data_IF_607020436421
#
_entry.id   IF_607020436421
#
_cell.length_a   1.000
_cell.length_b   1.000
_cell.length_c   1.000
_cell.angle_alpha   90.00
_cell.angle_beta   90.00
_cell.angle_gamma   90.00
#
_symmetry.space_group_name_H-M   'P 1'
#
loop_
_entity.id
_entity.type
_entity.pdbx_description
1 polymer ?
#
# COMPACT_ATOMS: atom_id res chain seq x y z
N UNK A 1 17.31 -25.42 -39.10
CA UNK A 1 16.30 -24.86 -38.43
C UNK A 1 15.77 -25.56 -37.46
N UNK A 2 15.89 -26.83 -36.71
CA UNK A 2 15.53 -26.93 -35.10
C UNK A 2 16.24 -26.50 -34.13
N UNK A 3 17.53 -26.34 -34.83
CA UNK A 3 18.99 -25.15 -33.37
C UNK A 3 18.40 -24.02 -33.92
N UNK A 4 17.99 -23.26 -34.70
CA UNK A 4 17.50 -21.83 -34.33
C UNK A 4 16.86 -21.56 -33.52
N UNK A 5 15.70 -22.21 -33.73
CA UNK A 5 14.57 -22.14 -32.91
C UNK A 5 14.47 -22.82 -31.33
N UNK A 6 15.41 -23.55 -31.34
CA UNK A 6 15.97 -23.25 -29.98
C UNK A 6 16.81 -22.32 -29.12
N UNK A 7 17.63 -22.03 -29.95
CA UNK A 7 18.41 -20.49 -29.35
C UNK A 7 18.01 -19.53 -29.34
N UNK A 8 16.67 -19.68 -29.55
CA UNK A 8 15.65 -18.68 -30.12
C UNK A 8 14.96 -18.20 -29.10
N UNK A 9 14.41 -19.07 -28.65
CA UNK A 9 13.65 -19.97 -27.57
C UNK A 9 14.79 -19.56 -25.86
N UNK A 10 15.32 -19.91 -26.22
CA UNK A 10 16.48 -20.16 -24.72
C UNK A 10 16.94 -18.43 -25.19
N UNK A 11 17.19 -17.56 -25.63
CA UNK A 11 17.94 -16.23 -25.93
C UNK A 11 16.61 -15.30 -25.41
N UNK A 12 14.93 -15.44 -25.21
CA UNK A 12 14.24 -14.98 -24.79
C UNK A 12 13.75 -15.30 -23.32
N UNK A 13 14.05 -16.15 -23.14
CA UNK A 13 14.29 -16.95 -21.13
C UNK A 13 15.04 -16.51 -20.63
N UNK A 14 16.39 -15.61 -21.29
CA UNK A 14 17.39 -15.16 -20.24
C UNK A 14 17.89 -13.88 -19.96
N UNK A 15 16.57 -13.07 -20.35
CA UNK A 15 16.90 -11.93 -19.23
C UNK A 15 16.70 -12.16 -18.15
N UNK A 16 17.85 -12.58 -17.37
CA UNK A 16 17.66 -12.62 -15.81
C UNK A 16 17.86 -11.46 -15.07
N UNK A 17 17.41 -11.41 -13.93
CA UNK A 17 17.07 -10.00 -12.99
C UNK A 17 18.28 -10.61 -11.40
N UNK A 18 18.63 -9.47 -11.32
CA UNK A 18 19.37 -9.86 -10.13
C UNK A 18 18.99 -9.88 -9.04
N UNK A 19 18.49 -10.75 -7.95
CA UNK A 19 17.93 -10.72 -6.49
C UNK A 19 19.24 -10.26 -5.47
N UNK A 20 20.35 -9.86 -5.84
CA UNK A 20 21.20 -10.28 -5.06
C UNK A 20 21.27 -11.67 -3.63
N UNK A 21 20.66 -12.75 -4.25
CA UNK A 21 20.54 -14.02 -3.98
C UNK A 21 20.88 -14.66 -4.93
N UNK A 22 20.71 -14.59 -6.21
CA UNK A 22 20.39 -15.37 -7.33
C UNK A 22 19.87 -14.81 -8.33
N UNK A 23 19.65 -14.85 -9.55
CA UNK A 23 19.16 -14.83 -10.32
C UNK A 23 17.49 -15.22 -10.87
N UNK A 24 16.33 -14.36 -11.20
CA UNK A 24 15.50 -14.63 -11.44
C UNK A 24 14.71 -14.60 -12.85
N UNK A 25 13.78 -14.69 -13.45
CA UNK A 25 12.95 -14.70 -14.56
C UNK A 25 12.49 -13.04 -14.53
N UNK A 26 12.71 -12.26 -15.93
CA UNK A 26 11.77 -11.22 -16.00
C UNK A 26 9.96 -11.66 -15.34
N UNK A 27 9.58 -12.61 -15.75
CA UNK A 27 8.28 -13.17 -15.78
C UNK A 27 7.88 -13.50 -14.27
N UNK A 28 9.03 -13.59 -13.04
CA UNK A 28 8.98 -13.72 -12.05
C UNK A 28 8.89 -12.47 -11.08
N UNK A 29 9.72 -11.50 -11.73
CA UNK A 29 9.81 -9.66 -11.12
C UNK A 29 7.77 -9.72 -11.79
N UNK A 30 7.64 -9.73 -12.74
CA UNK A 30 6.57 -8.79 -13.11
C UNK A 30 5.31 -9.88 -12.10
N UNK A 31 5.35 -11.26 -12.02
CA UNK A 31 4.56 -11.50 -11.38
C UNK A 31 4.30 -10.85 -9.70
N UNK A 32 5.54 -10.88 -9.13
CA UNK A 32 5.89 -9.53 -7.91
C UNK A 32 5.10 -8.67 -8.04
N UNK A 33 5.53 -7.57 -8.63
CA UNK A 33 4.80 -6.75 -9.19
C UNK A 33 3.21 -6.82 -9.62
N UNK A 34 2.18 -7.37 -9.98
CA UNK A 34 1.71 -7.89 -10.28
C UNK A 34 0.38 -8.05 -8.95
N UNK A 35 1.36 -8.93 -8.02
CA UNK A 35 0.43 -8.62 -6.90
C UNK A 35 0.80 -7.61 -6.14
N UNK A 36 1.70 -6.45 -6.55
CA UNK A 36 1.70 -5.41 -5.64
C UNK A 36 0.90 -4.58 -6.21
N UNK A 37 0.90 -4.50 -7.41
CA UNK A 37 -0.74 -3.62 -7.99
C UNK A 37 -2.47 -4.01 -7.13
N UNK A 38 -2.35 -5.34 -6.84
CA UNK A 38 -3.85 -5.37 -6.81
C UNK A 38 -4.26 -4.75 -5.31
N UNK A 39 -2.97 -4.67 -4.20
CA UNK A 39 -3.25 -3.82 -3.06
C UNK A 39 -4.22 -2.72 -2.67
N UNK A 40 -3.89 -1.80 -3.62
CA UNK A 40 -4.66 -0.34 -3.98
C UNK A 40 -5.80 -0.56 -4.65
N UNK A 41 -6.32 -2.00 -4.76
CA UNK A 41 -7.83 -2.09 -5.45
C UNK A 41 -8.86 -2.06 -4.77
N UNK A 42 -8.62 -2.23 -3.90
CA UNK A 42 -9.88 -2.47 -2.86
C UNK A 42 -11.03 -1.52 -2.53
N UNK A 43 -12.62 -1.32 -2.58
CA UNK A 43 -13.18 -0.14 -2.54
C UNK A 43 -12.87 0.89 -3.74
N UNK A 44 -11.98 0.70 -4.52
CA UNK A 44 -11.71 1.67 -5.67
C UNK A 44 -12.67 1.83 -6.66
N UNK A 45 -13.30 0.91 -6.77
CA UNK A 45 -13.89 0.76 -8.25
C UNK A 45 -15.84 1.30 -7.66
N UNK A 46 -16.00 1.14 -6.24
CA UNK A 46 -17.44 1.17 -5.80
C UNK A 46 -17.23 3.01 -5.30
N UNK A 47 -15.96 3.60 -5.25
CA UNK A 47 -16.14 5.49 -5.16
C UNK A 47 -16.82 5.56 -6.32
N UNK A 48 -16.28 5.66 -7.31
CA UNK A 48 -16.78 6.74 -8.41
C UNK A 48 -18.26 6.59 -8.98
N UNK A 49 -18.80 5.25 -8.52
CA UNK A 49 -20.56 4.87 -8.65
C UNK A 49 -21.45 5.31 -7.33
N UNK A 50 -20.99 5.20 -6.31
CA UNK A 50 -21.49 5.72 -4.96
C UNK A 50 -23.30 6.34 -4.94
N UNK A 51 -22.82 7.79 -6.04
CA UNK A 51 -24.55 8.20 -6.16
C UNK A 51 -24.90 7.86 -7.23
N UNK A 52 -24.46 7.09 -8.51
CA UNK A 52 -25.29 6.23 -8.95
C UNK A 52 -26.04 5.20 -8.56
N UNK A 53 -25.42 4.54 -7.24
CA UNK A 53 -26.13 2.94 -6.74
C UNK A 53 -26.84 3.87 -5.57
N UNK A 54 -26.76 4.60 -5.31
CA UNK A 54 -27.93 5.35 -4.78
C UNK A 54 -29.44 5.85 -5.71
N UNK A 55 -29.16 5.98 -6.96
CA UNK A 55 -30.68 5.76 -7.71
C UNK A 55 -30.96 4.94 -7.97
N UNK A 56 -29.81 3.93 -8.74
CA UNK A 56 -30.08 2.19 -9.01
C UNK A 56 -30.74 1.85 -8.03
N UNK A 57 -30.41 1.75 -6.67
CA UNK A 57 -31.17 1.39 -5.41
C UNK A 57 -31.64 2.19 -4.16
N UNK A 58 -32.98 2.51 -4.88
CA UNK A 58 -33.90 3.95 -3.90
C UNK A 58 -33.99 3.13 -2.35
N UNK A 59 -34.19 2.45 -2.06
CA UNK A 59 -34.48 1.23 -0.84
C UNK A 59 -33.16 1.55 0.18
N UNK A 60 -31.93 1.14 -0.60
CA UNK A 60 -30.21 1.17 -0.06
C UNK A 60 -29.93 2.65 0.65
N UNK A 61 -30.08 2.39 2.19
CA UNK A 61 -29.70 3.51 3.00
C UNK A 61 -28.61 4.28 3.12
N UNK A 62 -27.76 5.55 3.55
CA UNK A 62 -26.26 5.95 3.48
C UNK A 62 -25.80 4.74 3.79
N UNK A 63 -25.74 4.19 4.49
CA UNK A 63 -24.89 3.01 5.42
C UNK A 63 -24.83 2.28 4.82
N UNK A 64 -25.93 1.34 4.00
CA UNK A 64 -25.54 0.39 2.92
C UNK A 64 -24.64 0.63 1.90
N UNK A 65 -24.53 2.17 1.43
CA UNK A 65 -23.85 2.62 0.60
C UNK A 65 -22.26 2.68 1.06
N UNK A 66 -22.22 2.86 2.04
CA UNK A 66 -21.17 3.55 3.00
C UNK A 66 -20.04 1.74 3.48
N UNK A 67 -20.79 0.61 3.45
CA UNK A 67 -20.45 -0.34 3.84
C UNK A 67 -19.79 -0.74 2.30
N UNK A 68 -20.15 -0.37 1.06
CA UNK A 68 -19.63 -0.74 -0.18
C UNK A 68 -18.16 -0.28 -0.07
N UNK A 69 -17.99 0.52 0.69
CA UNK A 69 -16.35 1.00 0.44
C UNK A 69 -15.70 0.65 1.62
N UNK A 70 -15.91 0.54 2.94
CA UNK A 70 -15.50 0.73 3.97
C UNK A 70 -15.37 -0.93 4.94
N UNK A 71 -16.47 -1.85 4.03
CA UNK A 71 -16.54 -3.20 4.72
C UNK A 71 -15.01 -3.78 4.21
N UNK A 72 -14.81 -3.49 2.75
CA UNK A 72 -13.61 -4.21 2.35
C UNK A 72 -12.63 -4.01 3.34
N UNK A 73 -12.11 -2.50 3.35
CA UNK A 73 -11.25 -2.24 4.65
C UNK A 73 -11.17 -3.06 5.64
N UNK A 74 -11.95 -2.76 6.83
CA UNK A 74 -12.67 -3.76 7.93
C UNK A 74 -12.16 -5.40 7.84
N UNK A 75 -12.01 -5.42 6.91
CA UNK A 75 -12.42 -7.03 6.79
C UNK A 75 -10.81 -7.78 6.13
N UNK A 76 -9.85 -6.57 5.25
CA UNK A 76 -8.34 -6.67 5.27
C UNK A 76 -7.88 -6.35 6.40
N UNK A 77 -7.98 -6.17 7.71
CA UNK A 77 -7.29 -6.24 8.68
C UNK A 77 -6.65 -7.64 9.42
N UNK A 78 -7.98 -8.19 9.84
CA UNK A 78 -8.16 -9.68 10.59
C UNK A 78 -7.55 -10.73 9.63
N UNK A 79 -7.70 -10.67 7.97
CA UNK A 79 -7.57 -11.23 6.82
C UNK A 79 -5.59 -11.21 6.97
N UNK A 80 -5.62 -9.98 6.62
CA UNK A 80 -4.08 -9.75 6.71
C UNK A 80 -3.48 -10.52 7.83
N UNK A 81 -3.90 -10.65 8.85
CA UNK A 81 -3.08 -11.13 10.37
C UNK A 81 -2.77 -12.53 9.86
N UNK A 82 -4.33 -12.97 9.92
CA UNK A 82 -4.46 -14.51 9.68
C UNK A 82 -3.46 -14.86 8.17
N UNK A 83 -3.38 -14.38 7.27
CA UNK A 83 -2.52 -15.04 6.32
C UNK A 83 -1.14 -14.77 6.71
N UNK A 84 -0.51 -13.80 7.15
CA UNK A 84 0.81 -13.98 7.84
C UNK A 84 0.88 -14.47 9.13
N UNK A 85 0.01 -15.09 9.61
CA UNK A 85 -0.02 -15.85 10.51
C UNK A 85 0.39 -17.26 10.16
N UNK A 86 -0.70 -17.94 9.10
CA UNK A 86 -1.15 -19.54 8.69
C UNK A 86 0.36 -19.80 6.98
N UNK A 87 0.59 -18.47 6.55
CA UNK A 87 1.37 -18.91 5.59
C UNK A 87 2.76 -19.53 5.79
N UNK A 88 3.05 -19.88 6.86
CA UNK A 88 4.43 -20.99 7.33
C UNK A 88 3.51 -21.81 7.05
N UNK A 89 2.90 -22.50 7.58
CA UNK A 89 1.75 -23.58 6.94
C UNK A 89 0.96 -24.09 6.67
N UNK A 90 0.53 -23.63 5.73
CA UNK A 90 0.14 -23.86 4.23
C UNK A 90 1.00 -23.51 3.36
N UNK A 91 1.87 -22.43 3.32
CA UNK A 91 2.83 -22.31 2.11
C UNK A 91 2.41 -21.54 1.36
N UNK A 92 3.23 -20.15 1.05
CA UNK A 92 2.69 -18.93 0.33
C UNK A 92 1.95 -18.71 -0.67
N UNK A 93 2.83 -19.95 -1.71
CA UNK A 93 1.96 -20.07 -2.82
C UNK A 93 0.79 -20.26 -3.08
N UNK A 94 0.26 -21.52 -2.27
CA UNK A 94 -1.38 -21.77 -2.07
C UNK A 94 -2.12 -20.87 -1.65
N UNK A 95 -1.43 -20.09 -0.65
CA UNK A 95 -2.20 -18.89 -0.10
C UNK A 95 -2.88 -17.60 -0.92
N UNK A 96 -1.33 -17.86 -1.38
CA UNK A 96 -1.40 -16.68 -2.79
C UNK A 96 -2.36 -17.24 -3.70
N UNK A 97 -2.70 -17.98 -4.24
CA UNK A 97 -3.86 -18.33 -4.84
C UNK A 97 -5.02 -18.53 -4.55
N UNK A 98 -4.65 -18.68 -3.25
CA UNK A 98 -6.79 -18.75 -2.39
C UNK A 98 -7.29 -17.16 -2.57
N UNK A 99 -6.12 -16.43 -2.29
CA UNK A 99 -6.36 -15.05 -2.05
C UNK A 99 -6.69 -14.34 -3.76
N UNK A 100 -5.98 -14.82 -4.44
CA UNK A 100 -6.27 -13.82 -6.26
C UNK A 100 -8.02 -14.77 -6.39
N UNK A 101 -8.36 -16.16 -6.10
CA UNK A 101 -9.23 -17.02 -6.60
C UNK A 101 -10.23 -15.94 -6.22
N UNK A 102 -10.04 -16.01 -4.72
CA UNK A 102 -11.51 -14.76 -3.94
C UNK A 102 -11.35 -13.56 -4.40
N UNK A 103 -10.42 -13.06 -4.69
CA UNK A 103 -10.53 -11.67 -5.20
C UNK A 103 -11.08 -11.56 -6.56
N UNK A 104 -10.79 -12.53 -7.39
CA UNK A 104 -11.41 -12.44 -8.92
C UNK A 104 -12.84 -13.00 -9.08
N UNK A 105 -13.10 -13.78 -8.16
CA UNK A 105 -14.39 -14.34 -7.97
C UNK A 105 -15.40 -13.31 -7.34
N UNK A 106 -15.13 -12.16 -6.20
CA UNK A 106 -15.85 -11.09 -5.88
C UNK A 106 -15.82 -10.03 -7.39
N UNK A 107 -14.72 -9.89 -8.03
CA UNK A 107 -14.78 -9.26 -9.29
C UNK A 107 -15.78 -9.35 -10.31
N UNK A 108 -15.96 -10.75 -10.44
CA UNK A 108 -17.01 -11.57 -11.15
C UNK A 108 -18.42 -11.29 -10.85
N UNK A 109 -18.62 -11.56 -9.37
CA UNK A 109 -19.52 -11.54 -8.73
C UNK A 109 -20.13 -10.13 -8.59
N UNK A 110 -19.81 -9.14 -8.83
CA UNK A 110 -20.21 -7.80 -9.00
C UNK A 110 -20.92 -7.95 -10.26
N UNK A 111 -20.93 -8.35 -11.00
CA UNK A 111 -21.75 -8.18 -12.78
C UNK A 111 -22.77 -8.95 -12.69
N UNK A 112 -22.79 -10.04 -11.60
CA UNK A 112 -24.60 -10.76 -11.65
C UNK A 112 -25.25 -10.16 -10.22
N UNK A 113 -24.45 -9.28 -9.32
CA UNK A 113 -25.31 -9.07 -8.36
C UNK A 113 -26.18 -7.81 -8.64
N UNK A 114 -27.46 -8.53 -8.16
CA UNK A 114 -28.93 -7.49 -8.61
C UNK A 114 -29.50 -6.94 -7.05
N UNK A 115 -28.88 -6.94 -5.94
CA UNK A 115 -29.48 -6.27 -5.13
C UNK A 115 -28.08 -5.60 -3.93
N UNK A 116 -28.31 -4.81 -3.03
CA UNK A 116 -27.37 -3.88 -2.17
C UNK A 116 -27.07 -4.83 -1.27
N UNK A 117 -27.68 -5.78 -1.08
CA UNK A 117 -27.29 -6.85 -0.42
C UNK A 117 -25.79 -7.81 -0.22
N UNK A 118 -26.08 -8.31 -1.44
CA UNK A 118 -25.09 -9.13 -2.54
C UNK A 118 -24.33 -7.96 -3.32
N UNK A 119 -24.03 -6.98 -3.37
CA UNK A 119 -22.77 -5.97 -3.40
C UNK A 119 -22.29 -5.37 -2.46
N UNK A 120 -22.64 -5.93 -0.75
CA UNK A 120 -22.28 -5.87 0.37
C UNK A 120 -21.64 -7.18 0.91
N UNK A 121 -21.96 -8.12 0.46
CA UNK A 121 -21.39 -9.65 0.61
C UNK A 121 -20.25 -9.97 -0.12
N UNK A 122 -20.76 -9.44 -1.61
CA UNK A 122 -18.98 -9.21 -2.80
C UNK A 122 -18.38 -8.73 -2.42
N UNK A 123 -18.43 -7.31 -1.84
CA UNK A 123 -17.22 -6.09 -1.36
C UNK A 123 -17.02 -6.86 0.32
N UNK A 124 -17.70 -7.82 1.13
CA UNK A 124 -16.86 -8.30 1.90
C UNK A 124 -15.58 -9.54 1.73
N UNK A 125 -16.46 -10.35 0.36
CA UNK A 125 -15.23 -11.17 0.32
C UNK A 125 -14.11 -10.84 -0.51
N UNK A 126 -14.38 -9.56 -1.51
CA UNK A 126 -13.37 -8.57 -1.71
C UNK A 126 -12.38 -8.48 -0.91
N UNK A 127 -12.94 -8.08 0.23
CA UNK A 127 -12.12 -7.67 1.61
C UNK A 127 -10.96 -8.40 2.00
N UNK A 128 -11.70 -10.39 2.08
CA UNK A 128 -11.49 -10.89 2.66
C UNK A 128 -9.74 -11.93 1.58
N UNK A 129 -10.58 -11.77 0.35
CA UNK A 129 -9.17 -11.99 -0.86
C UNK A 129 -7.91 -10.99 -0.70
N UNK A 130 -8.31 -10.04 -0.35
CA UNK A 130 -7.56 -8.98 -0.60
C UNK A 130 -6.80 -8.95 0.48
N UNK A 131 -7.43 -8.83 1.99
CA UNK A 131 -6.61 -9.42 2.82
C UNK A 131 -5.76 -10.87 3.00
N UNK A 132 -5.75 -11.32 1.89
CA UNK A 132 -4.95 -12.92 1.98
C UNK A 132 -3.75 -12.22 0.92
N UNK A 133 -3.72 -11.50 0.06
CA UNK A 133 -3.00 -10.93 -1.17
C UNK A 133 -2.05 -10.02 -0.32
N UNK A 134 -2.26 -9.19 0.44
CA UNK A 134 -1.71 -7.86 1.18
C UNK A 134 -0.17 -7.97 1.43
N UNK A 135 -0.22 -8.68 2.45
CA UNK A 135 1.33 -9.68 2.75
C UNK A 135 1.91 -10.30 2.24
N UNK A 136 1.66 -10.62 0.83
CA UNK A 136 2.51 -10.96 0.04
C UNK A 136 3.11 -10.44 -0.80
N UNK A 137 2.66 -9.10 -1.15
CA UNK A 137 2.90 -7.72 -1.83
C UNK A 137 4.61 -7.55 -1.59
N UNK A 138 4.51 -7.31 -0.26
CA UNK A 138 5.62 -6.85 0.41
C UNK A 138 6.99 -8.34 0.73
N UNK A 139 6.35 -9.33 1.48
CA UNK A 139 6.78 -10.68 1.77
C UNK A 139 7.64 -10.94 0.52
N UNK A 140 7.25 -11.27 -0.41
CA UNK A 140 7.37 -12.28 -1.62
C UNK A 140 8.92 -11.00 -2.50
N UNK A 141 9.09 -9.64 -1.92
CA UNK A 141 10.38 -8.62 -1.74
C UNK A 141 11.06 -9.40 -0.83
N UNK A 142 11.02 -9.33 0.18
CA UNK A 142 12.17 -9.80 1.06
C UNK A 142 12.40 -12.03 0.71
N UNK A 143 11.31 -11.91 0.10
CA UNK A 143 11.81 -13.73 0.14
C UNK A 143 13.05 -13.82 -1.36
N UNK A 144 12.50 -13.05 -2.00
CA UNK A 144 13.48 -13.11 -3.37
C UNK A 144 14.73 -12.37 -3.29
N UNK A 145 14.48 -10.60 -2.46
CA UNK A 145 15.74 -9.91 -2.95
C UNK A 145 16.07 -9.85 -1.70
N UNK A 146 17.69 -9.23 -1.70
CA UNK A 146 18.35 -8.76 -0.57
C UNK A 146 19.05 -7.65 -0.87
N UNK A 147 19.84 -7.16 0.31
CA UNK A 147 20.66 -5.70 0.35
C UNK A 147 20.17 -4.88 -0.82
N UNK A 148 20.35 -3.81 -1.29
CA UNK A 148 20.27 -2.60 -2.07
C UNK A 148 19.40 -2.91 -2.87
N UNK A 149 18.93 -4.70 -3.62
CA UNK A 149 18.10 -4.74 -4.69
C UNK A 149 16.81 -4.87 -3.77
N UNK A 150 16.34 -5.36 -2.70
CA UNK A 150 15.58 -5.55 -1.59
C UNK A 150 15.36 -4.34 -1.83
N UNK A 151 15.73 -2.90 -1.29
CA UNK A 151 15.18 -1.65 -0.90
C UNK A 151 14.64 -1.07 -1.89
N UNK A 152 15.21 -1.70 -3.11
CA UNK A 152 14.84 -1.24 -4.84
C UNK A 152 13.78 -1.63 -4.91
N UNK A 153 13.26 -3.00 -4.43
CA UNK A 153 12.06 -3.49 -4.78
C UNK A 153 10.79 -3.09 -4.28
N UNK A 154 10.98 -2.67 -2.59
CA UNK A 154 10.09 -1.62 -1.88
C UNK A 154 10.23 -0.36 -2.19
N UNK A 155 11.03 0.01 -3.32
CA UNK A 155 10.67 1.41 -3.95
C UNK A 155 9.54 0.86 -5.05
N UNK A 156 10.09 0.34 -5.84
CA UNK A 156 8.76 -0.05 -6.63
C UNK A 156 7.77 -0.96 -6.47
N UNK A 157 7.60 -1.68 -5.65
CA UNK A 157 6.10 -1.79 -5.09
C UNK A 157 5.63 -0.72 -4.61
N UNK A 158 6.22 0.37 -4.03
CA UNK A 158 5.63 1.50 -3.76
C UNK A 158 4.98 2.42 -4.75
N UNK A 159 6.18 2.77 -5.75
CA UNK A 159 5.47 2.90 -7.27
C UNK A 159 4.68 2.68 -7.44
N UNK A 160 4.42 1.18 -7.84
CA UNK A 160 2.92 0.22 -8.91
C UNK A 160 2.44 0.17 -8.08
N UNK A 161 2.09 0.41 -6.56
CA UNK A 161 0.40 0.31 -6.24
C UNK A 161 -0.09 1.99 -6.27
N UNK A 162 1.20 3.25 -6.08
CA UNK A 162 0.77 4.15 -6.36
C UNK A 162 -0.30 4.94 -8.00
N UNK A 163 0.78 4.39 -8.91
CA UNK A 163 0.45 4.88 -10.33
C UNK A 163 -0.99 3.54 -10.44
N UNK A 164 -1.00 2.54 -9.74
CA UNK A 164 -2.21 1.40 -10.21
C UNK A 164 -3.19 2.51 -9.56
N UNK A 165 -3.44 2.68 -8.45
CA UNK A 165 -3.94 3.54 -7.86
C UNK A 165 -4.46 4.92 -8.70
N UNK A 166 -3.74 5.58 -9.29
CA UNK A 166 -4.46 6.41 -10.42
C UNK A 166 -4.65 6.05 -11.69
N UNK A 167 -4.25 4.98 -12.13
CA UNK A 167 -4.48 4.23 -13.44
C UNK A 167 -5.95 3.66 -13.32
N UNK A 168 -6.22 2.90 -12.38
CA UNK A 168 -7.22 2.18 -12.16
C UNK A 168 -8.57 3.18 -11.71
N UNK A 169 -8.40 4.20 -11.13
CA UNK A 169 -9.28 5.27 -10.54
C UNK A 169 -9.63 6.50 -12.03
N UNK A 170 -8.68 6.28 -12.71
CA UNK A 170 -9.17 6.82 -14.02
C UNK A 170 -10.01 6.19 -14.64
N UNK A 171 -9.79 4.85 -14.67
CA UNK A 171 -9.94 3.93 -15.98
C UNK A 171 -11.54 3.74 -15.22
N UNK A 172 -11.71 3.26 -13.87
CA UNK A 172 -12.96 3.29 -13.60
C UNK A 172 -13.93 4.20 -13.29
N UNK A 173 -13.77 5.19 -13.07
CA UNK A 173 -14.15 6.85 -13.41
C UNK A 173 -14.70 6.91 -14.96
N UNK A 174 -14.01 6.91 -15.81
CA UNK A 174 -14.12 7.09 -16.91
C UNK A 174 -15.14 5.66 -17.49
N UNK A 175 -15.43 4.63 -16.82
CA UNK A 175 -15.90 3.13 -17.11
C UNK A 175 -17.47 3.73 -16.35
N UNK A 176 -17.59 4.39 -15.72
CA UNK A 176 -18.82 4.38 -14.53
C UNK A 176 -19.98 5.47 -15.92
N UNK A 177 -19.06 6.38 -16.60
CA UNK A 177 -20.12 7.08 -17.38
C UNK A 177 -20.57 6.51 -18.20
N UNK A 178 -20.24 5.28 -18.60
CA UNK A 178 -20.54 4.55 -20.06
C UNK A 178 -21.63 3.61 -19.48
N UNK A 179 -21.59 2.64 -17.78
CA UNK A 179 -22.36 1.99 -17.60
C UNK A 179 -21.65 1.73 -15.95
N UNK A 180 -22.27 1.49 -15.06
CA UNK A 180 -22.15 1.47 -13.37
C UNK A 180 -21.41 0.66 -13.04
N UNK A 181 -21.60 -0.99 -14.22
CA UNK A 181 -21.22 -2.31 -13.96
C UNK A 181 -19.81 -2.23 -14.13
N UNK A 182 -19.17 -1.23 -15.37
CA UNK A 182 -18.09 -1.30 -16.13
C UNK A 182 -16.72 -0.92 -14.85
N UNK A 183 -17.08 -0.12 -14.05
CA UNK A 183 -15.93 -0.20 -13.20
C UNK A 183 -15.16 -1.60 -12.35
N UNK A 184 -15.99 -2.32 -12.37
CA UNK A 184 -15.90 -3.63 -11.70
C UNK A 184 -14.65 -4.63 -12.30
N UNK A 185 -14.45 -4.22 -14.02
CA UNK A 185 -13.75 -4.93 -14.89
C UNK A 185 -12.08 -5.07 -14.09
N UNK A 186 -11.88 -3.39 -13.27
CA UNK A 186 -10.79 -3.57 -12.29
C UNK A 186 -10.33 -4.62 -11.48
N UNK A 187 -11.33 -5.30 -11.01
CA UNK A 187 -11.41 -6.30 -10.13
C UNK A 187 -10.88 -7.79 -10.78
N UNK A 188 -10.86 -7.67 -12.20
CA UNK A 188 -10.25 -8.99 -12.80
C UNK A 188 -9.22 -9.07 -13.27
N UNK A 189 -8.00 -8.10 -12.78
CA UNK A 189 -6.60 -7.45 -12.89
C UNK A 189 -6.09 -8.58 -11.89
N UNK A 190 -6.21 -9.60 -11.25
CA UNK A 190 -5.83 -11.16 -10.55
C UNK A 190 -5.50 -11.63 -11.74
N UNK A 191 -6.25 -12.11 -12.78
CA UNK A 191 -6.67 -13.14 -14.13
C UNK A 191 -4.72 -12.90 -13.96
N UNK A 192 -3.87 -11.56 -14.35
CA UNK A 192 -2.34 -11.55 -14.83
C UNK A 192 -1.62 -12.09 -13.76
N UNK A 193 -2.15 -11.91 -12.66
CA UNK A 193 -1.04 -12.58 -11.40
C UNK A 193 -1.42 -13.96 -10.99
N UNK A 194 -2.61 -14.22 -11.05
CA UNK A 194 -2.65 -15.73 -11.15
C UNK A 194 -1.78 -16.66 -12.31
N UNK A 195 -1.86 -16.19 -13.95
CA UNK A 195 -0.92 -16.45 -14.69
C UNK A 195 0.64 -16.37 -14.61
N UNK A 196 0.99 -15.41 -13.72
CA UNK A 196 2.31 -15.45 -13.33
C UNK A 196 2.78 -15.69 -12.17
N UNK A 197 2.11 -16.65 -11.24
CA UNK A 197 2.13 -17.35 -9.90
C UNK A 197 3.16 -18.32 -10.28
N UNK A 198 3.12 -18.83 -11.10
CA UNK A 198 3.85 -20.26 -11.49
C UNK A 198 5.45 -19.96 -12.05
N UNK A 199 5.79 -18.86 -12.19
CA UNK A 199 6.75 -18.12 -12.62
C UNK A 199 7.62 -17.82 -10.66
N UNK A 200 6.60 -17.11 -10.41
CA UNK A 200 7.37 -17.35 -8.95
C UNK A 200 7.01 -18.38 -8.26
N UNK A 201 6.78 -19.09 -8.59
CA UNK A 201 7.18 -20.59 -7.92
C UNK A 201 8.20 -21.54 -8.22
N UNK A 202 8.76 -21.38 -10.14
CA UNK A 202 9.98 -21.91 -9.71
C UNK A 202 10.98 -20.99 -9.91
N UNK A 203 11.05 -19.72 -9.77
CA UNK A 203 12.19 -18.82 -8.97
C UNK A 203 12.60 -19.13 -8.16
N UNK A 204 10.94 -19.08 -7.21
CA UNK A 204 11.32 -19.83 -5.34
C UNK A 204 12.20 -21.07 -5.43
N UNK A 205 11.73 -22.02 -6.34
CA UNK A 205 12.51 -23.52 -6.43
C UNK A 205 14.28 -22.96 -6.62
N UNK A 206 14.20 -22.44 -7.85
CA UNK A 206 15.83 -22.01 -8.38
C UNK A 206 16.58 -21.80 -7.19
N UNK A 207 16.04 -21.12 -6.62
CA UNK A 207 16.92 -19.88 -5.35
C UNK A 207 16.85 -20.38 -3.94
N UNK A 208 15.97 -21.55 -3.77
CA UNK A 208 16.02 -22.60 -3.16
C UNK A 208 17.44 -24.06 -3.13
N UNK A 209 17.61 -24.33 -4.28
CA UNK A 209 18.49 -24.96 -4.98
C UNK A 209 19.77 -24.81 -4.85
N UNK A 210 19.45 -23.37 -5.28
CA UNK A 210 21.42 -22.52 -5.28
C UNK A 210 21.70 -22.30 -3.77
N UNK A 211 20.75 -22.07 -3.01
CA UNK A 211 21.06 -21.77 -1.25
C UNK A 211 21.26 -23.08 -0.55
N UNK A 212 21.50 -24.17 -0.96
CA UNK A 212 21.44 -25.38 0.08
C UNK A 212 20.20 -25.59 0.72
N UNK A 213 19.20 -25.17 0.56
CA UNK A 213 17.45 -25.15 1.53
C UNK A 213 17.04 -25.87 0.49
N UNK A 214 16.94 -27.28 -0.21
CA UNK A 214 15.81 -28.09 -0.44
C UNK A 214 14.32 -27.77 0.44
N UNK A 215 13.60 -28.15 -0.20
CA UNK A 215 12.09 -27.68 0.30
C UNK A 215 12.07 -27.41 2.33
N UNK A 216 11.74 -26.51 2.18
CA UNK A 216 12.07 -25.55 3.79
C UNK A 216 10.81 -26.17 4.52
N UNK A 217 11.53 -27.33 5.18
CA UNK A 217 10.73 -28.38 6.48
C UNK A 217 10.45 -27.00 6.96
N UNK A 218 8.96 -27.15 7.75
CA UNK A 218 8.28 -26.14 8.82
C UNK A 218 9.32 -26.84 9.89
N UNK A 219 10.42 -25.64 9.75
CA UNK A 219 11.12 -25.35 11.31
C UNK A 219 10.45 -24.52 11.58
N UNK A 220 9.95 -25.10 13.28
CA UNK A 220 9.46 -24.24 14.15
C UNK A 220 10.35 -23.53 15.38
N UNK A 221 10.57 -22.20 14.55
CA UNK A 221 11.76 -21.73 15.21
C UNK A 221 12.39 -20.36 14.83
N UNK A 222 11.26 -19.55 13.97
CA UNK A 222 12.16 -18.03 14.11
C UNK A 222 11.53 -16.89 14.86
N UNK A 223 12.59 -15.95 14.37
CA UNK A 223 12.60 -15.30 16.19
C UNK A 223 11.99 -13.63 14.93
N UNK A 224 11.34 -12.55 16.03
CA UNK A 224 11.21 -11.65 15.96
C UNK A 224 11.80 -10.43 16.75
N UNK A 225 12.06 -9.75 16.33
CA UNK A 225 12.66 -8.51 17.29
C UNK A 225 11.37 -7.10 17.44
N UNK A 226 10.79 -7.76 18.21
CA UNK A 226 9.38 -6.78 18.39
C UNK A 226 9.45 -5.66 18.79
N UNK A 227 10.59 -4.95 19.45
CA UNK A 227 10.43 -3.74 19.50
C UNK A 227 11.00 -2.78 18.65
N UNK A 228 11.94 -3.61 17.79
CA UNK A 228 12.17 -2.81 16.60
C UNK A 228 10.96 -2.71 15.14
N UNK A 229 10.26 -3.77 15.27
CA UNK A 229 9.24 -3.94 14.03
C UNK A 229 7.75 -3.34 14.90
N UNK A 230 7.37 -2.86 16.45
CA UNK A 230 6.77 -1.90 17.34
C UNK A 230 6.92 -0.69 16.77
N UNK A 231 8.64 -0.22 16.69
CA UNK A 231 8.36 0.91 16.15
C UNK A 231 8.63 1.28 14.89
N UNK A 232 8.96 0.38 13.66
CA UNK A 232 8.14 0.36 12.61
C UNK A 232 6.77 0.42 12.05
N UNK A 233 5.95 -0.39 12.95
CA UNK A 233 4.83 -0.27 13.00
C UNK A 233 4.00 0.99 13.43
N UNK A 234 4.65 1.91 14.30
CA UNK A 234 4.25 2.91 15.28
C UNK A 234 4.51 4.20 14.31
N UNK A 235 5.55 4.49 13.85
CA UNK A 235 5.97 4.81 12.41
C UNK A 235 5.39 4.87 11.14
N UNK A 236 4.97 3.53 10.63
CA UNK A 236 4.35 3.36 9.63
C UNK A 236 2.71 3.86 9.78
N UNK A 237 1.80 3.66 11.03
CA UNK A 237 0.72 4.27 11.31
C UNK A 237 0.49 5.54 10.99
N UNK A 238 1.61 6.06 12.06
CA UNK A 238 1.42 7.63 12.11
C UNK A 238 1.96 8.61 10.64
N UNK A 239 2.36 7.73 9.54
CA UNK A 239 2.97 8.77 8.32
C UNK A 239 1.46 8.69 7.29
N UNK A 240 1.08 7.11 7.59
CA UNK A 240 0.13 6.51 7.01
C UNK A 240 -1.41 7.68 7.48
N UNK A 241 -1.65 7.93 9.07
CA UNK A 241 -2.69 8.64 9.09
C UNK A 241 -2.42 10.05 9.09
N UNK A 242 -1.30 10.46 8.61
CA UNK A 242 -1.39 11.94 8.40
C UNK A 242 -1.46 12.14 7.04
N UNK A 243 -0.98 11.28 6.02
CA UNK A 243 -1.48 11.44 4.91
C UNK A 243 -2.61 11.24 4.58
N UNK A 244 -3.65 10.88 5.33
CA UNK A 244 -4.64 9.90 5.00
C UNK A 244 -5.50 11.43 5.42
N UNK A 245 -4.76 12.60 5.87
CA UNK A 245 -5.52 14.22 6.25
C UNK A 245 -5.94 14.56 4.50
N UNK A 246 -5.05 14.43 3.71
CA UNK A 246 -4.96 14.93 2.15
C UNK A 246 -5.69 14.19 1.54
N UNK A 247 -5.73 12.83 1.34
CA UNK A 247 -6.83 12.10 1.21
C UNK A 247 -7.96 12.32 0.86
N UNK A 248 -8.30 11.95 2.25
CA UNK A 248 -10.06 12.30 2.66
C UNK A 248 -10.22 13.87 2.92
N UNK A 249 -9.34 14.73 3.04
CA UNK A 249 -10.18 16.33 3.37
C UNK A 249 -9.89 16.88 2.46
N UNK A 250 -9.18 17.25 1.32
CA UNK A 250 -8.68 17.59 0.16
C UNK A 250 -9.64 18.33 -0.74
N UNK A 251 -10.84 16.48 -0.88
CA UNK A 251 -11.98 17.17 -1.71
C UNK A 251 -12.89 18.17 -1.15
N UNK A 252 -13.38 18.21 -0.04
CA UNK A 252 -13.68 18.71 0.75
C UNK A 252 -13.51 20.34 0.82
N UNK A 253 -11.75 20.44 1.15
CA UNK A 253 -11.26 21.65 1.03
C UNK A 253 -11.53 22.43 -0.16
N UNK A 254 -10.76 22.03 -1.45
CA UNK A 254 -11.34 22.24 -2.88
C UNK A 254 -12.53 22.94 -3.23
N UNK A 255 -13.26 21.79 -2.66
CA UNK A 255 -15.08 21.99 -3.08
C UNK A 255 -15.39 23.32 -2.67
N UNK A 256 -15.16 23.58 -1.48
CA UNK A 256 -15.52 24.91 -0.56
C UNK A 256 -14.59 26.00 -1.24
N UNK A 257 -13.27 26.24 -1.88
CA UNK A 257 -12.79 27.13 -3.07
C UNK A 257 -13.87 27.46 -3.82
N UNK A 258 -14.66 26.74 -4.23
CA UNK A 258 -15.35 26.48 -5.64
C UNK A 258 -14.58 25.57 -6.87
N UNK A 259 -13.97 24.76 -6.70
CA UNK A 259 -13.14 23.82 -7.88
C UNK A 259 -14.34 22.79 -7.75
N UNK A 260 -14.16 22.45 -9.36
CA UNK A 260 -14.62 21.33 -9.63
C UNK A 260 -13.99 20.11 -9.74
N UNK A 261 -14.90 19.26 -9.91
CA UNK A 261 -14.29 17.70 -9.78
C UNK A 261 -13.52 17.32 -10.33
N UNK A 262 -12.85 17.89 -11.52
CA UNK A 262 -12.23 17.67 -12.57
C UNK A 262 -10.91 18.10 -12.08
N UNK A 263 -10.61 19.48 -11.53
CA UNK A 263 -9.31 19.56 -10.43
C UNK A 263 -9.33 18.96 -9.32
N UNK A 264 -10.40 18.72 -8.45
CA UNK A 264 -9.71 18.16 -7.26
C UNK A 264 -9.28 16.71 -7.69
N UNK A 265 -9.87 15.91 -8.71
CA UNK A 265 -9.21 14.71 -9.29
C UNK A 265 -7.42 14.92 -9.97
N UNK A 266 -7.36 15.96 -10.65
CA UNK A 266 -5.91 16.45 -10.82
C UNK A 266 -4.77 16.57 -9.96
N UNK A 267 -5.59 17.41 -8.74
CA UNK A 267 -4.71 17.64 -7.55
C UNK A 267 -4.38 16.68 -6.49
N UNK A 268 -5.47 15.64 -6.45
CA UNK A 268 -5.59 14.10 -5.89
C UNK A 268 -4.48 13.19 -6.80
N UNK A 269 -4.12 13.30 -8.13
CA UNK A 269 -3.89 12.24 -8.89
C UNK A 269 -2.07 12.87 -8.76
N UNK A 270 -1.80 14.44 -8.70
CA UNK A 270 -0.32 14.89 -8.55
C UNK A 270 0.37 14.50 -7.33
N UNK A 271 -0.67 14.18 -6.06
CA UNK A 271 -0.57 13.50 -5.03
C UNK A 271 0.06 12.37 -5.09
N UNK A 272 -0.69 11.32 -5.32
CA UNK A 272 -0.14 9.78 -6.10
C UNK A 272 0.79 9.92 -6.35
N UNK A 273 1.18 10.52 -7.57
CA UNK A 273 2.23 10.48 -8.25
C UNK A 273 3.35 11.11 -7.44
N UNK A 274 3.07 11.96 -6.59
CA UNK A 274 4.25 12.33 -5.49
C UNK A 274 5.13 11.64 -4.66
N UNK A 275 3.61 10.59 -4.47
CA UNK A 275 4.05 9.07 -3.19
C UNK A 275 4.53 8.20 -4.53
N UNK A 276 4.94 8.18 -5.82
CA UNK A 276 5.38 7.13 -6.49
C UNK A 276 6.51 7.81 -6.64
N UNK A 277 7.30 8.79 -6.85
CA UNK A 277 8.44 8.65 -7.21
C UNK A 277 9.36 8.62 -6.25
N UNK A 278 9.55 9.37 -4.79
CA UNK A 278 11.04 8.58 -4.20
C UNK A 278 11.24 7.22 -4.27
N UNK A 279 10.06 6.31 -4.06
CA UNK A 279 10.02 4.94 -4.70
C UNK A 279 10.84 4.80 -6.49
N UNK A 280 11.26 5.17 -6.96
CA UNK A 280 11.70 5.09 -8.15
C UNK A 280 13.29 4.95 -7.78
N UNK A 281 13.75 6.03 -6.97
CA UNK A 281 14.79 6.26 -6.59
C UNK A 281 15.49 6.09 -5.47
N UNK A 282 14.88 5.38 -4.41
CA UNK A 282 15.01 5.17 -2.84
C UNK A 282 16.18 4.54 -2.76
N UNK A 283 17.36 4.30 -3.04
CA UNK A 283 18.67 3.59 -2.91
C UNK A 283 19.32 5.19 -2.69
N UNK A 284 19.27 5.83 -3.61
CA UNK A 284 20.04 7.29 -4.11
C UNK A 284 19.09 8.17 -2.85
N UNK A 285 18.02 8.20 -2.32
CA UNK A 285 17.77 9.14 -1.20
C UNK A 285 18.54 8.31 0.09
N UNK A 286 18.35 6.72 0.71
CA UNK A 286 18.54 6.31 1.56
C UNK A 286 20.47 6.62 1.94
N UNK A 287 21.02 6.39 0.47
CA UNK A 287 22.10 6.69 0.02
C UNK A 287 22.67 8.71 1.00
N UNK A 288 21.91 9.48 0.33
CA UNK A 288 21.79 10.70 0.85
C UNK A 288 21.89 10.89 2.25
N UNK A 289 20.41 10.49 3.07
CA UNK A 289 19.97 10.52 4.00
C UNK A 289 20.11 10.05 5.17
N UNK A 290 20.36 8.60 5.02
CA UNK A 290 21.30 8.10 5.93
C UNK A 290 19.85 7.42 6.66
N UNK A 291 20.08 7.09 8.23
CA UNK A 291 19.35 7.18 9.16
C UNK A 291 18.54 7.98 9.28
N UNK A 292 18.87 9.00 8.47
CA UNK A 292 17.97 10.12 8.81
C UNK A 292 16.85 10.32 8.05
N UNK A 293 16.38 9.42 6.66
CA UNK A 293 15.55 9.45 5.94
C UNK A 293 13.91 9.65 6.66
N UNK A 294 13.76 9.17 7.62
CA UNK A 294 12.11 9.04 8.22
C UNK A 294 12.23 10.46 8.62
N UNK A 295 13.08 10.95 9.38
CA UNK A 295 13.01 12.59 9.88
C UNK A 295 12.90 13.87 8.90
N UNK A 296 13.46 13.68 7.26
CA UNK A 296 13.32 14.46 6.57
C UNK A 296 11.50 13.61 6.09
N UNK A 297 11.58 12.80 6.08
CA UNK A 297 9.93 12.18 5.25
C UNK A 297 8.87 12.97 6.43
N UNK A 298 9.21 13.22 7.73
CA UNK A 298 8.02 13.56 8.53
C UNK A 298 8.17 15.42 8.16
N UNK A 299 9.55 15.75 7.77
CA UNK A 299 9.25 16.81 7.85
C UNK A 299 8.67 17.62 6.43
N UNK A 300 8.67 16.73 5.19
CA UNK A 300 7.77 16.99 4.73
C UNK A 300 7.20 16.77 4.40
N UNK A 301 6.23 16.04 5.46
CA UNK A 301 4.88 15.84 5.57
C UNK A 301 4.52 16.78 6.08
N UNK A 302 4.51 17.56 7.22
CA UNK A 302 4.82 18.37 8.35
C UNK A 302 4.51 19.62 7.53
N UNK A 303 5.61 20.25 6.56
CA UNK A 303 5.90 21.41 5.77
C UNK A 303 4.45 21.35 4.68
N UNK A 304 4.15 19.98 3.68
CA UNK A 304 3.41 20.02 3.41
C UNK A 304 1.99 20.31 3.89
N UNK A 305 1.36 20.09 4.72
CA UNK A 305 0.42 20.22 5.66
C UNK A 305 0.06 21.16 6.07
N UNK A 306 1.04 22.06 6.27
CA UNK A 306 1.24 23.34 6.62
C UNK A 306 0.58 24.30 5.58
N UNK A 307 1.43 24.37 4.52
CA UNK A 307 1.31 24.41 3.20
C UNK A 307 -0.03 24.14 2.73
N UNK A 308 -0.90 23.38 3.15
CA UNK A 308 -2.54 23.44 2.47
C UNK A 308 -2.83 24.14 3.46
N UNK A 309 -2.69 23.92 4.70
CA UNK A 309 -3.57 24.40 5.49
C UNK A 309 -3.45 26.13 5.11
N UNK A 310 -2.06 26.77 5.23
CA UNK A 310 -2.32 28.32 5.23
C UNK A 310 -2.76 29.07 3.83
N UNK A 311 -2.21 28.43 2.87
CA UNK A 311 -2.60 29.38 1.36
C UNK A 311 -3.86 28.86 0.56
N UNK A 312 -4.83 29.46 -0.18
CA UNK A 312 -5.50 29.53 -0.62
C UNK A 312 -5.43 29.21 -1.99
N UNK A 313 -4.53 29.90 -2.84
CA UNK A 313 -4.10 29.53 -3.67
C UNK A 313 -3.74 27.85 -4.41
N UNK A 314 -4.44 27.23 -5.37
CA UNK A 314 -4.52 26.11 -6.05
C UNK A 314 -2.86 25.91 -5.95
N UNK A 315 -1.92 26.56 -6.48
CA UNK A 315 -0.44 26.32 -7.08
C UNK A 315 0.12 25.85 -5.38
N UNK A 316 -0.59 26.69 -4.36
CA UNK A 316 0.95 25.97 -3.13
C UNK A 316 -0.32 25.06 -2.30
N UNK A 317 -1.25 25.02 -2.97
CA UNK A 317 -2.29 23.63 -2.58
C UNK A 317 -1.63 22.53 -2.76
N UNK A 318 -1.42 22.31 -4.07
CA UNK A 318 -0.68 21.92 -4.87
C UNK A 318 1.14 21.33 -4.68
N UNK A 319 1.35 22.10 -4.07
CA UNK A 319 3.02 22.20 -3.66
C UNK A 319 2.74 21.64 -2.50
N UNK A 320 2.34 22.00 -1.25
CA UNK A 320 1.69 21.12 -0.21
C UNK A 320 1.80 19.71 -0.54
N UNK A 321 0.26 18.93 -1.11
CA UNK A 321 0.37 18.13 -1.39
C UNK A 321 1.20 17.35 -1.93
N UNK A 322 2.14 17.89 -2.71
CA UNK A 322 3.67 17.26 -3.70
C UNK A 322 4.56 16.89 -2.40
N UNK A 323 4.85 17.69 -1.86
CA UNK A 323 6.00 17.65 -0.59
C UNK A 323 4.93 16.64 0.30
N UNK A 324 4.04 16.48 0.64
CA UNK A 324 3.38 15.82 2.00
C UNK A 324 3.55 14.22 1.11
N UNK A 325 2.96 13.88 0.24
CA UNK A 325 2.91 12.95 -0.73
C UNK A 325 4.82 12.30 -1.15
N UNK A 326 5.50 13.30 -1.66
CA UNK A 326 7.33 12.78 -1.44
C UNK A 326 7.33 12.54 -0.12
N UNK A 327 6.98 13.02 1.29
CA UNK A 327 7.87 12.39 2.40
C UNK A 327 6.93 10.82 3.06
N UNK A 328 6.03 10.82 2.51
CA UNK A 328 5.07 9.59 2.40
C UNK A 328 6.13 8.45 1.82
N UNK A 329 6.07 8.92 0.40
CA UNK A 329 7.24 8.00 -0.59
C UNK A 329 8.66 7.75 -0.24
N UNK A 330 9.13 8.48 0.30
CA UNK A 330 10.20 8.07 0.59
C UNK A 330 10.34 7.54 2.05
N UNK A 331 9.23 7.17 2.95
CA UNK A 331 9.05 7.11 4.46
C UNK A 331 8.67 5.34 4.02
N UNK A 332 7.83 5.12 3.29
CA UNK A 332 6.97 3.68 3.39
C UNK A 332 7.94 2.55 2.76
N UNK A 333 8.71 2.58 1.58
CA UNK A 333 9.39 1.72 1.39
C UNK A 333 10.65 1.72 2.44
N UNK A 334 11.05 2.69 2.87
CA UNK A 334 12.33 2.17 3.38
C UNK A 334 11.80 1.71 5.20
N UNK A 335 10.28 2.08 5.12
CA UNK A 335 10.05 1.13 6.61
C UNK A 335 9.59 -0.29 6.26
N UNK A 336 9.38 -0.38 5.24
CA UNK A 336 9.29 -2.23 4.62
C UNK A 336 10.47 -2.78 4.90
N UNK A 337 11.45 -2.15 3.87
CA UNK A 337 12.72 -2.74 4.60
C UNK A 337 13.34 -3.37 5.78
N UNK A 338 13.02 -1.79 6.59
CA UNK A 338 13.84 -2.03 8.05
C UNK A 338 12.37 -3.01 8.73
N UNK A 339 11.49 -3.24 8.49
CA UNK A 339 10.94 -3.97 9.24
C UNK A 339 11.02 -5.90 8.64
N UNK A 340 11.10 -6.09 6.92
CA UNK A 340 11.86 -7.29 6.96
C UNK A 340 12.91 -7.57 7.69
N UNK A 341 13.22 -7.03 8.19
CA UNK A 341 14.89 -7.20 8.54
C UNK A 341 14.84 -7.26 10.53
N UNK A 342 13.50 -7.22 11.06
CA UNK A 342 13.33 -7.36 12.13
C UNK A 342 12.96 -8.68 12.23
N UNK A 343 12.62 -9.80 11.32
CA UNK A 343 12.49 -10.95 11.83
C UNK A 343 12.92 -12.03 10.74
N UNK A 344 13.31 -13.72 10.84
CA UNK A 344 14.31 -14.43 10.53
C UNK A 344 13.07 -15.03 9.58
N UNK A 345 14.00 -15.17 7.84
CA UNK A 345 13.00 -15.52 7.04
C UNK A 345 11.53 -16.24 6.89
N UNK A 346 11.66 -16.81 8.34
CA UNK A 346 10.57 -17.93 8.30
C UNK A 346 9.23 -16.65 8.63
N UNK A 347 9.55 -15.79 9.67
CA UNK A 347 8.87 -14.80 10.14
C UNK A 347 8.42 -13.44 9.35
N UNK A 348 8.94 -13.39 8.35
CA UNK A 348 9.15 -12.15 7.78
C UNK A 348 7.62 -11.70 7.08
N UNK A 349 6.91 -12.38 6.72
CA UNK A 349 5.62 -12.19 5.90
C UNK A 349 5.07 -12.29 7.38
N UNK A 350 4.91 -13.18 8.50
CA UNK A 350 4.01 -12.76 9.87
C UNK A 350 4.24 -10.96 9.97
N UNK A 351 5.74 -10.73 10.25
CA UNK A 351 6.10 -9.35 10.46
C UNK A 351 5.67 -8.11 9.72
N UNK A 352 6.21 -8.14 8.16
CA UNK A 352 4.99 -7.20 7.46
C UNK A 352 3.78 -7.36 6.99
N UNK A 353 3.06 -8.58 7.83
CA UNK A 353 1.36 -8.65 7.73
C UNK A 353 1.16 -7.61 9.18
N UNK A 354 2.09 -7.64 10.07
CA UNK A 354 1.57 -6.65 11.50
C UNK A 354 2.01 -5.16 11.25
N UNK A 355 3.17 -5.54 10.46
CA UNK A 355 3.15 -3.73 10.11
C UNK A 355 1.88 -3.08 8.97
N UNK A 356 2.35 -4.26 7.91
CA UNK A 356 0.68 -3.60 6.57
C UNK A 356 -0.46 -3.53 7.41
N UNK A 357 -0.82 -4.05 8.39
CA UNK A 357 -2.31 -4.19 9.14
C UNK A 357 -2.52 -2.89 9.58
N UNK A 358 -1.57 -1.65 10.11
CA UNK A 358 -1.44 -0.38 10.92
C UNK A 358 -1.58 0.37 9.55
N UNK A 359 -1.54 0.35 8.35
CA UNK A 359 -2.03 0.98 7.17
C UNK A 359 -3.06 1.16 7.06
N UNK A 360 -4.01 -0.11 7.60
CA UNK A 360 -5.57 -0.41 7.54
C UNK A 360 -6.05 0.28 8.43
N UNK A 361 -5.50 -0.09 9.74
CA UNK A 361 -5.94 0.73 11.14
C UNK A 361 -5.73 2.11 10.54
N UNK A 362 -4.49 2.88 10.18
CA UNK A 362 -4.35 4.23 10.11
C UNK A 362 -5.75 4.49 9.12
N UNK A 363 -6.07 3.70 7.86
CA UNK A 363 -7.14 4.48 7.01
C UNK A 363 -8.72 4.46 7.82
N UNK A 364 -8.34 3.64 8.45
CA UNK A 364 -10.41 3.74 9.54
C UNK A 364 -10.05 4.42 10.26
N UNK A 365 -9.00 4.84 11.04
CA UNK A 365 -9.38 5.57 12.48
C UNK A 365 -8.95 7.12 11.84
N UNK A 366 -8.37 7.50 11.30
CA UNK A 366 -7.89 8.94 10.89
C UNK A 366 -9.07 9.50 10.29
N UNK A 367 -10.04 9.38 10.03
CA UNK A 367 -11.29 10.49 10.23
C UNK A 367 -12.07 10.26 10.95
N UNK A 368 -12.30 9.68 11.92
CA UNK A 368 -12.33 9.67 13.47
C UNK A 368 -11.80 10.26 14.28
N UNK A 369 -10.45 10.22 14.30
CA UNK A 369 -9.89 11.06 14.90
C UNK A 369 -9.85 12.93 14.71
N UNK A 370 -9.79 13.05 13.43
CA UNK A 370 -10.15 14.20 13.52
C UNK A 370 -11.64 14.86 13.66
N UNK A 371 -12.71 14.31 13.82
CA UNK A 371 -14.05 14.76 13.94
C UNK A 371 -13.99 14.52 15.40
N UNK A 372 -13.41 13.23 16.33
CA UNK A 372 -13.46 13.67 17.74
C UNK A 372 -12.70 14.69 18.19
N UNK A 373 -11.46 15.38 17.72
CA UNK A 373 -10.51 16.56 17.83
C UNK A 373 -12.01 17.73 17.64
N UNK A 374 -12.38 17.65 16.59
CA UNK A 374 -13.03 19.24 15.98
C UNK A 374 -14.39 19.02 16.69
N UNK A 375 -15.05 18.10 17.47
CA UNK A 375 -16.33 18.53 18.59
C UNK A 375 -15.74 18.76 19.66
N UNK A 376 -14.34 18.36 20.43
CA UNK A 376 -14.27 18.40 21.44
C UNK A 376 -13.78 20.15 21.50
N UNK A 377 -13.02 20.56 20.85
CA UNK A 377 -12.12 21.92 20.52
C UNK A 377 -14.01 22.97 20.05
N UNK A 378 -14.71 22.31 19.58
CA UNK A 378 -16.05 22.80 19.17
C UNK A 378 -14.93 23.89 18.05
N UNK A 379 -14.02 23.38 17.29
CA UNK A 379 -14.12 24.14 15.50
C UNK A 379 -14.87 23.25 14.51
N UNK A 380 -14.96 24.15 13.63
CA UNK A 380 -15.63 23.35 12.25
C UNK A 380 -15.22 24.05 11.34
N UNK A 381 -14.64 23.48 10.28
CA UNK A 381 -13.75 23.80 9.43
C UNK A 381 -12.97 23.02 8.47
N UNK A 382 -12.73 23.10 6.94
CA UNK A 382 -12.28 22.04 6.00
C UNK A 382 -10.77 21.99 6.11
N UNK A 383 -10.21 22.88 6.69
CA UNK A 383 -9.03 23.34 6.92
C UNK A 383 -8.03 22.83 8.46
N UNK A 384 -9.41 22.61 9.46
CA UNK A 384 -8.65 22.16 10.41
C UNK A 384 -8.16 20.81 10.35
N UNK A 385 -8.49 19.82 9.86
CA UNK A 385 -7.74 18.19 9.50
C UNK A 385 -6.09 19.12 9.36
N UNK A 386 -5.75 19.34 8.43
CA UNK A 386 -4.25 20.06 7.96
C UNK A 386 -3.72 20.05 8.80
N UNK A 387 -4.18 21.33 10.09
CA UNK A 387 -3.43 21.99 10.99
C UNK A 387 -3.13 21.18 12.25
N UNK A 388 -4.03 20.26 12.65
CA UNK A 388 -4.22 19.22 13.21
C UNK A 388 -3.06 18.18 12.87
N UNK A 389 -2.92 17.64 11.85
CA UNK A 389 -2.07 16.44 11.46
C UNK A 389 -0.50 17.27 11.05
N UNK A 390 -0.39 18.68 10.63
CA UNK A 390 0.40 19.13 10.77
C UNK A 390 1.56 19.21 12.33
N UNK A 391 0.17 19.75 13.21
CA UNK A 391 1.02 19.67 14.64
C UNK A 391 1.33 18.40 15.49
N UNK A 392 0.80 17.54 14.66
CA UNK A 392 1.11 15.67 15.24
C UNK A 392 2.25 15.73 14.79
N UNK A 393 2.48 16.05 13.58
CA UNK A 393 3.99 15.65 12.41
C UNK A 393 4.82 16.77 13.14
N UNK A 394 5.11 17.72 13.15
CA UNK A 394 5.89 18.84 13.93
C UNK A 394 6.38 18.29 15.17
N UNK A 395 5.52 17.87 16.28
CA UNK A 395 5.47 17.25 17.93
C UNK A 395 6.26 16.03 17.44
N UNK A 396 5.80 14.73 16.42
CA UNK A 396 6.22 13.84 15.97
C UNK A 396 7.81 14.25 15.50
N UNK A 397 7.97 15.10 14.92
CA UNK A 397 9.58 15.17 14.29
C UNK A 397 10.56 15.56 15.80
N UNK A 398 9.49 16.32 16.21
CA UNK A 398 10.14 16.83 18.02
C UNK A 398 10.90 15.35 18.38
N UNK A 399 9.91 14.77 18.91
CA UNK A 399 10.60 13.77 19.98
C UNK A 399 11.26 12.89 19.18
N UNK A 400 11.25 12.23 17.76
CA UNK A 400 11.96 11.88 17.05
C UNK A 400 13.83 12.62 17.07
N UNK A 401 13.88 13.74 17.00
CA UNK A 401 14.96 14.10 17.53
C UNK A 401 15.76 14.49 18.74
N UNK A 402 14.26 14.20 19.69
CA UNK A 402 14.96 14.19 21.11
C UNK A 402 15.10 13.17 21.08
N UNK A 403 14.84 11.70 20.98
CA UNK A 403 15.49 10.24 21.13
C UNK A 403 16.77 10.45 20.57
N UNK A 404 16.97 10.84 19.59
CA UNK A 404 18.43 10.33 18.47
C UNK A 404 19.10 11.87 19.33
N UNK A 405 19.03 12.85 19.79
CA UNK A 405 20.06 12.95 20.87
C UNK A 405 20.28 12.84 22.45
N UNK A 406 19.19 12.17 22.92
CA UNK A 406 19.54 11.49 23.75
C UNK A 406 20.08 9.73 23.92
N UNK A 407 19.77 9.42 22.60
CA UNK A 407 20.86 8.24 22.15
C UNK A 407 21.97 8.34 22.21
N UNK A 408 22.68 9.70 21.00
CA UNK A 408 23.82 9.52 20.82
C UNK A 408 24.81 9.99 22.17
N UNK A 409 24.07 11.27 23.41
CA UNK A 409 24.50 11.09 24.64
C UNK A 409 24.66 10.15 25.80
N UNK A 410 23.78 9.04 25.86
CA UNK A 410 23.75 7.69 26.23
C UNK A 410 25.14 6.92 25.80
N UNK A 411 25.33 6.83 24.36
CA UNK A 411 26.18 6.24 23.83
C UNK A 411 27.66 6.96 24.49
N UNK A 412 27.23 8.29 24.38
CA UNK A 412 29.47 9.04 24.48
C UNK A 412 29.55 8.88 26.34
N UNK A 413 28.16 8.33 27.20
CA UNK A 413 28.64 8.14 28.17
C UNK A 413 29.45 6.78 28.47
N UNK A 414 29.27 5.94 27.63
CA UNK A 414 29.52 3.94 28.32
C UNK A 414 30.75 4.10 27.41
N UNK A 415 31.53 4.78 26.38
CA UNK A 415 32.81 5.03 26.17
C UNK A 415 33.67 6.18 26.87
#
# INVERSE_FOLDING_TARGET
>A
MKNEENVTKTTFMAAGVDTGKGVITIWALLGIWSVAALTSLPGLAVSPILDKLATIFPKATDLDLQLLTTLPSLLIIPFILFAGYISNRIGYIKLLYIGLWLFLLSGALYFVAGTIGQLIAVSAMLGVGAGIIIPFSTSLVSMFFSGNERTRQYGYVSAITNITLVVATAIAGWLADVQWRLPFLVYLLPIASILLVPAIKHAGKNLGQQGGQGDAVVQSGGWIRYNTLAKCMLYYLLITYLVMAVSINLPFLLGKYGYDSGVVGVVTSVFFLAMMLPGLFINRLVSAFGGNILLWAMLLIALGLIDVYYNRSLAFVVTGCVAAGFGYGMAQPYIYDKASSTASPQKTTYALALLMSMNYVAIVIAPFIVDWVQHMLGIKGERFPFVLNAVIAFAALLFMLLLKVYDKRRRQNYE
#
